data_IF_500144224134
#
_entry.id   IF_500144224134
#
_cell.length_a   1.000
_cell.length_b   1.000
_cell.length_c   1.000
_cell.angle_alpha   90.00
_cell.angle_beta   90.00
_cell.angle_gamma   90.00
#
_symmetry.space_group_name_H-M   'P 1'
#
loop_
_entity.id
_entity.type
_entity.pdbx_description
1 polymer ?
#
# COMPACT_ATOMS: atom_id res chain seq x y z
N UNK A 1 5.66 -24.15 9.98
CA UNK A 1 4.40 -23.18 10.42
C UNK A 1 4.32 -21.72 9.63
N UNK A 2 3.25 -21.20 8.78
CA UNK A 2 3.79 -19.94 7.86
C UNK A 2 2.89 -18.98 8.98
N UNK A 3 3.80 -18.70 9.92
CA UNK A 3 3.29 -17.36 10.64
C UNK A 3 2.71 -16.28 9.46
N UNK A 4 1.41 -16.25 9.86
CA UNK A 4 0.94 -15.03 8.65
C UNK A 4 1.58 -13.49 8.84
N UNK A 5 2.03 -13.12 7.69
CA UNK A 5 2.25 -11.85 8.02
C UNK A 5 1.23 -11.00 8.32
N UNK A 6 1.69 -10.41 9.61
CA UNK A 6 1.72 -9.60 10.53
C UNK A 6 2.29 -8.39 10.11
N UNK A 7 2.00 -6.92 10.54
CA UNK A 7 2.40 -5.98 10.31
C UNK A 7 2.44 -5.14 11.71
N UNK A 8 3.54 -3.93 11.66
CA UNK A 8 3.65 -3.91 13.54
C UNK A 8 3.91 -2.24 13.13
N UNK A 9 3.29 -1.99 14.17
CA UNK A 9 3.71 -0.58 14.69
C UNK A 9 5.57 -0.13 13.92
N UNK A 10 5.89 0.86 13.55
CA UNK A 10 7.18 1.65 13.04
C UNK A 10 8.11 0.73 12.08
N UNK A 11 7.33 -0.63 11.90
CA UNK A 11 8.00 -1.14 11.05
C UNK A 11 8.62 -0.73 9.61
N UNK A 12 9.87 -0.58 9.69
CA UNK A 12 10.72 -0.25 8.19
C UNK A 12 10.77 -1.27 7.25
N UNK A 13 10.69 -1.28 6.06
CA UNK A 13 11.16 -2.22 4.81
C UNK A 13 9.90 -3.39 4.75
N UNK A 14 8.67 -3.08 5.22
CA UNK A 14 7.34 -4.03 5.41
C UNK A 14 6.87 -2.99 3.52
N UNK A 15 6.86 -4.09 2.68
CA UNK A 15 6.12 -4.67 1.52
C UNK A 15 5.04 -4.55 1.40
N UNK A 16 4.56 -3.13 1.02
CA UNK A 16 2.84 -3.62 0.58
C UNK A 16 2.66 -3.45 -0.52
N UNK A 17 2.28 -4.47 -0.99
CA UNK A 17 1.79 -5.01 -2.39
C UNK A 17 0.13 -4.91 -3.02
N UNK A 18 0.21 -4.04 -3.94
CA UNK A 18 -1.54 -4.68 -4.30
C UNK A 18 -1.55 -4.98 -5.49
N UNK A 19 -2.41 -5.58 -6.32
CA UNK A 19 -2.63 -6.42 -7.67
C UNK A 19 -3.87 -5.77 -7.64
N UNK A 20 -3.72 -5.20 -9.20
CA UNK A 20 -4.62 -4.35 -9.55
C UNK A 20 -6.04 -5.13 -11.11
N UNK A 21 -5.17 -6.01 -11.19
CA UNK A 21 -5.39 -6.85 -11.98
C UNK A 21 -5.64 -6.61 -13.22
N UNK A 22 -5.14 -5.56 -13.73
CA UNK A 22 -4.95 -5.30 -14.81
C UNK A 22 -3.68 -4.58 -15.41
N UNK A 23 -2.86 -4.53 -15.96
CA UNK A 23 -1.40 -4.03 -16.99
C UNK A 23 -1.39 -2.70 -16.55
N UNK A 24 -0.68 -2.32 -15.55
CA UNK A 24 -0.08 -1.01 -15.32
C UNK A 24 1.05 -0.48 -16.06
N UNK A 25 1.99 -0.99 -16.80
CA UNK A 25 3.39 -0.86 -17.56
C UNK A 25 3.26 0.43 -18.19
N UNK A 26 1.70 1.07 -18.67
CA UNK A 26 2.10 2.32 -19.10
C UNK A 26 1.70 3.35 -17.92
N UNK A 27 0.88 3.06 -17.12
CA UNK A 27 0.58 4.10 -16.30
C UNK A 27 1.89 5.27 -16.13
N UNK A 28 1.34 6.82 -15.73
CA UNK A 28 2.38 7.41 -15.94
C UNK A 28 2.58 7.76 -14.09
N UNK A 29 2.17 7.17 -13.15
CA UNK A 29 1.88 7.30 -11.78
C UNK A 29 0.73 6.70 -11.05
N UNK A 30 1.55 5.93 -9.66
CA UNK A 30 0.92 4.83 -9.36
C UNK A 30 0.95 5.83 -7.73
N UNK A 31 0.21 5.69 -7.28
CA UNK A 31 -0.53 5.74 -5.70
C UNK A 31 -0.76 5.05 -5.00
N UNK A 32 -0.87 4.35 -3.74
CA UNK A 32 -0.89 3.86 -2.71
C UNK A 32 -1.96 4.82 -1.72
N UNK A 33 -3.17 5.18 -1.59
CA UNK A 33 -3.38 6.10 -1.32
C UNK A 33 -4.11 5.39 0.46
N UNK A 34 -3.79 6.11 1.42
CA UNK A 34 -4.20 5.29 3.04
C UNK A 34 -5.34 6.75 3.44
N UNK A 35 -5.91 5.49 4.47
CA UNK A 35 -6.64 5.91 5.65
C UNK A 35 -6.19 5.53 6.89
N UNK A 36 -5.94 6.30 7.97
CA UNK A 36 -5.15 5.84 9.29
C UNK A 36 -6.47 5.25 10.10
N UNK A 37 -6.30 4.91 10.95
CA UNK A 37 -7.20 4.54 12.34
C UNK A 37 -7.72 5.95 12.43
N UNK A 38 -7.05 6.83 12.81
CA UNK A 38 -7.35 8.85 13.42
C UNK A 38 -8.35 8.97 12.18
N UNK A 39 -8.16 8.11 11.30
CA UNK A 39 -9.01 9.28 10.23
C UNK A 39 -8.50 10.22 9.40
N UNK A 40 -6.57 10.42 9.67
CA UNK A 40 -5.49 11.21 8.77
C UNK A 40 -5.30 10.14 7.44
N UNK A 41 -5.48 10.89 6.23
CA UNK A 41 -5.07 9.88 5.21
C UNK A 41 -3.95 11.08 4.64
N UNK A 42 -3.06 10.26 3.59
CA UNK A 42 -2.78 10.38 2.82
C UNK A 42 -2.22 9.75 1.84
N UNK A 43 -0.87 9.35 0.98
CA UNK A 43 -0.54 8.53 -0.57
C UNK A 43 1.18 8.45 -0.67
N UNK A 44 1.50 7.19 -0.71
CA UNK A 44 2.57 7.10 -1.08
C UNK A 44 2.73 6.55 -2.70
N UNK A 45 4.14 7.17 -3.26
CA UNK A 45 4.30 6.98 -4.78
C UNK A 45 4.52 5.08 -4.88
N UNK A 46 4.10 4.95 -5.67
CA UNK A 46 4.01 2.90 -5.45
C UNK A 46 5.02 2.43 -6.65
N UNK A 47 5.50 1.55 -7.19
CA UNK A 47 6.22 1.19 -8.56
C UNK A 47 5.83 -0.03 -8.60
N UNK A 48 5.57 -0.57 -10.29
CA UNK A 48 5.65 -2.09 -10.10
C UNK A 48 6.50 -3.12 -9.90
N UNK A 49 6.16 -3.59 -9.82
CA UNK A 49 6.83 -4.91 -9.17
C UNK A 49 7.42 -5.50 -10.29
N UNK A 50 8.31 -5.87 -10.30
CA UNK A 50 9.81 -6.26 -11.26
C UNK A 50 8.94 -7.66 -11.89
N UNK A 51 8.58 -7.86 -13.28
CA UNK A 51 7.96 -8.95 -14.00
C UNK A 51 6.74 -9.49 -13.97
N UNK A 52 5.68 -8.66 -12.79
CA UNK A 52 4.69 -8.30 -12.52
C UNK A 52 3.76 -7.26 -13.07
N UNK A 53 3.31 -6.87 -14.07
CA UNK A 53 3.00 -5.69 -14.34
C UNK A 53 1.71 -5.04 -13.79
N UNK A 54 1.13 -6.00 -12.86
CA UNK A 54 -0.46 -5.92 -12.15
C UNK A 54 0.31 -5.39 -10.94
N UNK A 55 1.07 -5.84 -10.75
CA UNK A 55 1.49 -5.38 -9.00
C UNK A 55 2.29 -4.22 -8.87
N UNK A 56 1.91 -3.25 -7.74
CA UNK A 56 2.52 -2.24 -7.23
C UNK A 56 3.14 -2.56 -6.11
N UNK A 57 3.84 -1.81 -5.54
CA UNK A 57 4.60 -1.75 -4.43
C UNK A 57 5.13 -0.60 -3.91
N UNK A 58 4.70 -0.40 -2.38
CA UNK A 58 5.64 0.72 -1.88
C UNK A 58 6.37 -0.51 -0.70
N UNK A 59 7.94 0.10 -0.20
CA UNK A 59 8.72 -0.77 1.00
C UNK A 59 8.32 0.74 2.10
N UNK A 60 7.86 0.19 3.21
CA UNK A 60 7.69 1.39 4.30
C UNK A 60 8.99 1.76 4.66
N UNK A 61 9.07 3.34 5.27
CA UNK A 61 9.79 4.10 5.83
C UNK A 61 9.71 4.25 7.44
N UNK A 62 10.64 4.72 7.95
CA UNK A 62 10.44 5.19 9.47
C UNK A 62 9.37 5.92 9.67
N UNK A 63 8.54 5.91 10.08
CA UNK A 63 7.11 6.50 10.56
C UNK A 63 5.85 6.55 9.45
N UNK A 64 6.41 5.36 9.07
CA UNK A 64 4.70 5.34 7.80
C UNK A 64 3.79 4.57 8.34
N UNK A 65 3.80 3.84 9.53
CA UNK A 65 3.25 3.03 10.27
C UNK A 65 3.09 3.09 11.61
N UNK A 66 2.70 4.48 11.66
CA UNK A 66 2.65 4.77 13.26
C UNK A 66 1.39 5.38 13.81
N UNK A 67 0.79 4.60 13.39
CA UNK A 67 -0.67 4.22 13.84
C UNK A 67 -1.20 2.62 13.57
N UNK A 68 -1.54 2.37 15.34
CA UNK A 68 -1.92 0.73 15.47
C UNK A 68 -3.24 0.83 15.05
N UNK A 69 -4.05 0.10 14.20
CA UNK A 69 -5.52 0.02 14.23
C UNK A 69 -5.82 -0.43 12.53
N UNK A 70 -6.87 -0.69 12.44
CA UNK A 70 -7.32 -0.86 10.91
C UNK A 70 -7.01 0.08 10.14
N UNK A 71 -6.15 0.16 9.18
CA UNK A 71 -5.76 1.17 8.19
C UNK A 71 -6.51 0.55 7.05
N UNK A 72 -7.03 1.23 5.99
CA UNK A 72 -7.32 1.51 4.49
C UNK A 72 -6.80 1.70 3.72
N UNK A 73 -6.44 0.89 2.42
CA UNK A 73 -5.57 1.37 1.54
C UNK A 73 -6.75 1.03 -0.03
N UNK A 74 -5.73 1.84 -0.77
CA UNK A 74 -6.47 2.34 -2.37
C UNK A 74 -5.55 2.43 -2.99
N UNK A 75 -5.06 1.74 -4.38
CA UNK A 75 -4.56 1.84 -5.50
C UNK A 75 -5.33 3.40 -6.65
N UNK A 76 -4.63 4.05 -6.65
CA UNK A 76 -4.79 5.18 -7.54
C UNK A 76 -4.09 5.32 -8.56
N UNK A 77 -4.12 5.24 -9.69
CA UNK A 77 -3.45 5.54 -11.27
C UNK A 77 -3.58 6.45 -12.05
N UNK A 78 -3.03 6.86 -12.75
CA UNK A 78 -3.14 7.87 -14.20
C UNK A 78 -2.31 6.91 -14.99
N UNK A 79 -2.85 7.42 -16.06
CA UNK A 79 -2.42 7.00 -17.46
C UNK A 79 -2.44 7.86 -18.34
N UNK A 80 -2.23 8.60 -19.64
CA UNK A 80 -2.46 9.69 -20.62
C UNK A 80 -3.86 9.87 -20.91
N UNK A 81 -4.33 9.53 -20.73
CA UNK A 81 -6.20 9.63 -20.78
C UNK A 81 -6.63 9.39 -19.67
N UNK A 82 -6.74 8.74 -18.96
CA UNK A 82 -7.67 8.51 -17.93
C UNK A 82 -6.84 8.33 -16.10
N UNK A 83 -7.61 8.13 -15.89
CA UNK A 83 -7.39 8.43 -13.69
C UNK A 83 -8.20 7.19 -13.01
N UNK A 84 -7.87 6.20 -12.21
CA UNK A 84 -9.00 5.79 -11.86
C UNK A 84 -7.94 5.08 -10.46
N UNK A 85 -9.19 4.47 -9.81
CA UNK A 85 -9.21 3.84 -8.11
C UNK A 85 -9.48 2.17 -7.83
N UNK A 86 -8.80 1.62 -7.72
CA UNK A 86 -9.07 0.24 -7.50
C UNK A 86 -9.86 0.25 -6.00
N UNK A 87 -10.11 -1.02 -5.49
CA UNK A 87 -10.81 -1.53 -4.22
C UNK A 87 -10.05 -0.99 -3.07
N UNK A 88 -11.10 -0.56 -2.00
CA UNK A 88 -10.51 -0.31 -0.88
C UNK A 88 -9.81 -1.56 -0.42
N UNK A 89 -9.08 -2.12 0.22
CA UNK A 89 -8.08 -3.12 1.00
C UNK A 89 -8.17 -2.50 2.14
N UNK A 90 -8.23 -3.29 3.31
CA UNK A 90 -8.25 -3.02 4.61
C UNK A 90 -7.00 -4.11 5.11
N UNK A 91 -5.96 -3.96 6.32
CA UNK A 91 -5.04 -4.56 7.08
C UNK A 91 -4.87 -3.75 8.36
N UNK A 92 -4.65 -4.78 9.51
CA UNK A 92 -4.59 -4.20 11.09
C UNK A 92 -2.48 -4.07 10.62
N UNK A 93 -2.64 -2.84 11.91
CA UNK A 93 -1.02 -2.89 12.27
C UNK A 93 -0.96 -2.45 13.70
N UNK A 94 -0.48 -4.18 14.27
CA UNK A 94 -0.25 -4.53 15.12
C UNK A 94 0.58 -3.69 16.24
N UNK A 95 0.73 -3.63 17.73
CA UNK A 95 1.60 -3.16 18.51
C UNK A 95 2.85 -4.06 18.92
N UNK A 96 4.08 -3.92 18.62
CA UNK A 96 5.00 -4.70 18.64
C UNK A 96 4.76 -5.35 20.29
N UNK A 97 5.57 -6.08 20.44
CA UNK A 97 6.18 -6.60 22.10
C UNK A 97 7.49 -5.77 22.31
N UNK A 98 7.18 -5.06 23.65
CA UNK A 98 8.33 -4.15 23.95
C UNK A 98 8.84 -5.18 25.15
#
# INVERSE_FOLDING_TARGET
MTVGTKTYLNDTGTAIIIDAGEDLSTASLMKIKYLKPSGASGAWIATIVSGEPTKTRYITLSNDLDESGTWKIQLYVEFSTWKGHGEIASFVVYDPIV
#
